data_IF_086874429395
#
_entry.id   IF_086874429395
#
_cell.length_a   1.000
_cell.length_b   1.000
_cell.length_c   1.000
_cell.angle_alpha   90.00
_cell.angle_beta   90.00
_cell.angle_gamma   90.00
#
_symmetry.space_group_name_H-M   'P 1'
#
loop_
_entity.id
_entity.type
_entity.pdbx_description
1 polymer ?
#
# COMPACT_ATOMS: atom_id res chain seq x y z
N UNK A 1 0.82 -10.58 -9.44
CA UNK A 1 0.25 -8.63 -9.20
C UNK A 1 1.26 -8.36 -7.99
N UNK A 2 1.27 -6.51 -8.44
CA UNK A 2 1.48 -6.42 -7.28
C UNK A 2 0.78 -4.42 -7.26
N UNK A 3 0.48 -4.39 -5.60
CA UNK A 3 -0.63 -3.18 -5.15
C UNK A 3 0.63 -2.53 -4.05
N UNK A 4 1.03 -1.32 -4.71
CA UNK A 4 1.52 -0.52 -4.00
C UNK A 4 0.29 0.45 -2.89
N UNK A 5 1.09 1.10 -2.22
CA UNK A 5 -0.13 2.00 -1.00
C UNK A 5 0.60 2.76 -1.01
N UNK A 6 -0.60 4.15 -1.24
CA UNK A 6 0.27 5.33 -0.51
C UNK A 6 -0.34 6.22 0.29
N UNK A 7 0.16 6.42 1.74
CA UNK A 7 -0.57 6.89 3.09
C UNK A 7 -0.98 8.41 2.81
N UNK A 8 -1.57 8.83 3.94
CA UNK A 8 -1.73 10.03 4.06
C UNK A 8 -2.17 10.38 5.43
N UNK A 9 -1.08 11.16 6.39
CA UNK A 9 -1.99 11.28 7.46
C UNK A 9 -2.52 12.64 7.42
N UNK A 10 -3.82 12.71 7.96
CA UNK A 10 -4.68 14.02 8.33
C UNK A 10 -4.81 14.84 9.11
N UNK A 11 -4.33 14.80 10.54
CA UNK A 11 -3.97 14.97 11.84
C UNK A 11 -2.89 14.67 12.43
N UNK A 12 -2.82 15.65 13.64
CA UNK A 12 -1.73 15.24 14.74
C UNK A 12 -2.54 13.38 15.85
N UNK A 13 -3.48 13.13 15.28
CA UNK A 13 -3.76 11.93 16.69
C UNK A 13 -3.72 10.56 16.00
N UNK A 14 -2.64 10.50 14.87
CA UNK A 14 -2.19 9.20 14.21
C UNK A 14 -0.52 9.38 14.52
N UNK A 15 -0.09 8.37 15.42
CA UNK A 15 1.60 8.12 14.91
C UNK A 15 1.87 6.71 14.02
N UNK A 16 2.89 7.67 13.10
CA UNK A 16 3.33 6.91 11.77
C UNK A 16 3.36 5.73 11.97
N UNK A 17 4.56 5.56 12.76
CA UNK A 17 5.19 4.31 13.43
C UNK A 17 4.53 3.27 13.61
N UNK A 18 3.42 3.41 14.35
CA UNK A 18 2.15 2.35 14.72
C UNK A 18 1.41 1.80 13.18
N UNK A 19 0.97 2.82 12.79
CA UNK A 19 0.68 2.20 11.61
C UNK A 19 1.46 1.63 10.36
N UNK A 20 2.98 2.03 10.14
CA UNK A 20 3.93 1.00 9.67
C UNK A 20 3.62 -0.48 10.10
N UNK A 21 3.54 -0.68 11.75
CA UNK A 21 4.37 -1.43 12.45
C UNK A 21 2.81 -2.14 12.28
N UNK A 22 1.43 -1.98 12.09
CA UNK A 22 0.65 -2.56 12.13
C UNK A 22 0.63 -3.18 10.24
N UNK A 23 0.51 -2.48 9.37
CA UNK A 23 1.21 -2.50 7.89
C UNK A 23 1.74 -3.94 7.75
N UNK A 24 3.36 -4.01 8.59
CA UNK A 24 4.44 -5.14 8.57
C UNK A 24 3.71 -5.93 9.05
N UNK A 25 2.84 -5.77 10.24
CA UNK A 25 2.83 -6.99 11.10
C UNK A 25 1.10 -7.96 9.58
N UNK A 26 0.89 -7.29 9.17
CA UNK A 26 -0.27 -7.92 7.89
C UNK A 26 0.25 -8.82 6.64
N UNK A 27 1.47 -8.43 6.94
CA UNK A 27 2.55 -8.68 5.80
C UNK A 27 3.22 -7.76 4.70
N UNK A 28 2.56 -6.43 5.14
CA UNK A 28 3.28 -5.45 4.25
C UNK A 28 4.32 -4.99 3.96
N UNK A 29 5.05 -5.15 3.01
CA UNK A 29 6.61 -4.96 2.66
C UNK A 29 6.78 -3.23 2.35
N UNK A 30 7.41 -2.49 3.72
CA UNK A 30 7.89 -1.27 3.27
C UNK A 30 8.79 -1.25 1.99
N UNK A 31 8.40 0.16 1.20
CA UNK A 31 9.45 0.87 0.64
C UNK A 31 9.81 2.19 0.33
N UNK A 32 10.90 2.36 -0.26
CA UNK A 32 11.45 3.74 -0.77
C UNK A 32 10.90 3.94 -1.90
N UNK A 33 10.77 5.67 -1.91
CA UNK A 33 10.65 6.07 -2.84
C UNK A 33 9.47 6.38 -2.87
N UNK A 34 8.37 6.34 -4.23
CA UNK A 34 7.28 6.84 -4.06
C UNK A 34 6.20 6.37 -3.79
N UNK A 35 6.19 5.10 -3.12
CA UNK A 35 4.90 4.65 -2.36
C UNK A 35 5.62 3.89 -0.81
N UNK A 36 4.76 4.09 -0.39
CA UNK A 36 5.12 3.74 1.04
C UNK A 36 5.14 2.17 1.35
N UNK A 37 4.36 1.58 0.63
CA UNK A 37 4.14 -0.28 0.98
C UNK A 37 3.63 -0.69 -0.15
N UNK A 38 4.11 -2.08 -0.27
CA UNK A 38 3.66 -2.89 -0.91
C UNK A 38 3.38 -4.42 -0.57
N UNK A 39 2.48 -5.08 -1.63
CA UNK A 39 1.62 -6.28 -1.57
C UNK A 39 2.20 -6.97 -2.59
N UNK A 40 2.18 -8.29 -2.55
CA UNK A 40 2.42 -8.83 -3.72
C UNK A 40 1.23 -9.96 -3.43
N UNK A 41 0.37 -10.31 -4.71
CA UNK A 41 -0.66 -11.42 -4.60
C UNK A 41 -0.71 -11.84 -5.82
N UNK A 42 -1.96 -13.35 -5.99
CA UNK A 42 -1.90 -13.93 -7.11
C UNK A 42 -3.36 -14.08 -7.56
N UNK A 43 -4.09 -14.15 -6.66
CA UNK A 43 -5.90 -14.29 -6.62
C UNK A 43 -6.71 -13.15 -6.16
N UNK A 44 -7.78 -13.36 -6.86
CA UNK A 44 -8.51 -12.12 -6.36
C UNK A 44 -8.65 -12.33 -5.08
N UNK A 45 -9.18 -13.07 -4.47
CA UNK A 45 -9.23 -13.57 -2.95
C UNK A 45 -7.99 -12.92 -2.39
N UNK A 46 -6.91 -13.13 -2.42
CA UNK A 46 -5.97 -12.63 -1.67
C UNK A 46 -6.22 -10.91 -1.42
N UNK A 47 -5.81 -10.67 -2.81
CA UNK A 47 -5.99 -9.12 -2.89
C UNK A 47 -7.35 -8.73 -1.89
N UNK A 48 -8.37 -9.22 -1.86
CA UNK A 48 -9.46 -8.66 -0.87
C UNK A 48 -9.16 -8.74 -0.46
N UNK A 49 -8.49 -9.93 0.49
CA UNK A 49 -8.72 -10.00 2.03
C UNK A 49 -7.84 -9.02 2.60
N UNK A 50 -6.76 -8.77 1.64
CA UNK A 50 -5.50 -7.56 2.26
C UNK A 50 -6.02 -6.52 2.40
N UNK A 51 -6.95 -5.79 1.24
CA UNK A 51 -7.19 -5.01 0.82
C UNK A 51 -8.62 -4.68 2.64
N UNK A 52 -9.18 -5.40 2.63
CA UNK A 52 -10.29 -5.46 4.10
C UNK A 52 -9.11 -5.27 4.96
N UNK A 53 -7.74 -5.95 5.04
CA UNK A 53 -7.19 -5.96 6.35
C UNK A 53 -6.62 -4.17 6.67
N UNK A 54 -6.31 -4.07 5.56
CA UNK A 54 -5.70 -2.45 5.33
C UNK A 54 -6.89 -1.55 5.68
N UNK A 55 -8.22 -1.53 5.52
CA UNK A 55 -9.33 -0.94 5.59
C UNK A 55 -9.56 -1.05 6.95
N UNK A 56 -9.08 -1.73 7.74
CA UNK A 56 -9.75 -2.14 8.80
C UNK A 56 -8.99 -1.45 9.58
N UNK A 57 -7.61 -1.49 9.47
CA UNK A 57 -6.59 -0.42 10.51
C UNK A 57 -6.73 0.98 10.19
N UNK A 58 -7.26 1.79 8.96
CA UNK A 58 -7.54 3.04 8.84
C UNK A 58 -9.01 3.44 9.08
N UNK A 59 -9.63 2.38 9.80
CA UNK A 59 -10.93 2.91 9.69
C UNK A 59 -10.80 3.58 10.74
N UNK A 60 -12.08 4.84 10.87
CA UNK A 60 -12.10 5.55 12.39
C UNK A 60 -10.68 6.95 12.57
N UNK A 61 -9.99 6.46 11.86
CA UNK A 61 -8.41 7.15 11.94
C UNK A 61 -8.65 8.18 10.71
N UNK A 62 -8.05 9.67 10.79
CA UNK A 62 -7.75 10.58 10.85
C UNK A 62 -6.85 10.49 8.97
N UNK A 63 -6.68 9.09 8.06
CA UNK A 63 -5.66 8.91 6.85
C UNK A 63 -6.75 8.64 5.70
N UNK A 64 -6.06 8.66 5.03
CA UNK A 64 -6.69 8.16 3.64
C UNK A 64 -5.27 7.55 2.83
N UNK A 65 -5.59 6.68 2.14
CA UNK A 65 -4.95 5.85 1.32
C UNK A 65 -5.19 5.64 0.34
N UNK A 66 -3.73 5.15 -0.59
CA UNK A 66 -4.12 5.15 -2.17
C UNK A 66 -4.04 3.42 -2.53
N UNK A 67 -4.34 2.93 -3.36
CA UNK A 67 -3.87 1.71 -3.90
C UNK A 67 -3.53 1.54 -5.51
N UNK A 68 -2.31 1.24 -5.74
CA UNK A 68 -2.37 1.53 -7.37
C UNK A 68 -1.59 -0.02 -8.07
N UNK A 69 -2.45 -0.88 -8.48
CA UNK A 69 -2.01 -2.19 -9.07
C UNK A 69 -1.23 -2.11 -10.11
N UNK A 70 -0.72 -2.31 -10.30
CA UNK A 70 0.46 -3.11 -11.61
C UNK A 70 0.36 -4.57 -11.86
N UNK A 71 0.30 -4.82 -13.04
CA UNK A 71 0.83 -6.17 -13.98
C UNK A 71 1.90 -6.41 -13.72
N UNK A 72 2.61 -7.68 -14.48
CA UNK A 72 4.09 -8.01 -14.42
C UNK A 72 4.94 -6.94 -15.67
N UNK A 73 4.14 -6.82 -16.34
CA UNK A 73 4.23 -5.68 -17.65
C UNK A 73 4.70 -5.02 -17.10
N UNK A 74 3.72 -4.19 -16.51
CA UNK A 74 3.67 -2.52 -15.65
C UNK A 74 5.17 -2.56 -14.94
N UNK A 75 5.43 -3.60 -14.22
CA UNK A 75 6.37 -3.91 -12.92
C UNK A 75 7.70 -3.46 -14.07
N UNK A 76 7.82 -4.43 -15.27
CA UNK A 76 9.26 -4.41 -15.85
C UNK A 76 8.71 -3.17 -16.57
N UNK A 77 8.42 -2.57 -17.32
CA UNK A 77 8.07 -1.32 -17.78
C UNK A 77 8.51 -0.19 -16.66
N UNK A 78 8.22 -0.37 -15.90
CA UNK A 78 8.50 0.61 -14.67
C UNK A 78 9.86 0.55 -14.05
N UNK A 79 10.34 -0.55 -14.36
CA UNK A 79 12.05 -0.99 -13.82
C UNK A 79 12.78 -0.09 -14.90
N UNK A 80 12.17 0.22 -16.16
CA UNK A 80 12.98 0.75 -17.29
C UNK A 80 12.82 2.18 -17.27
N UNK A 81 11.50 2.92 -16.84
CA UNK A 81 11.41 4.05 -16.87
C UNK A 81 11.00 5.04 -15.61
N UNK A 82 10.76 5.98 -15.60
CA UNK A 82 10.38 6.88 -14.42
C UNK A 82 8.87 7.09 -14.82
N UNK A 83 8.09 6.42 -14.34
CA UNK A 83 6.92 6.39 -14.31
C UNK A 83 5.88 7.55 -13.41
N UNK A 84 4.72 8.09 -13.71
CA UNK A 84 4.53 8.89 -12.57
C UNK A 84 2.82 8.37 -12.32
N UNK A 85 2.22 8.10 -11.39
CA UNK A 85 1.06 7.73 -10.99
C UNK A 85 0.20 8.71 -10.48
N UNK A 86 -1.16 8.16 -10.87
CA UNK A 86 -1.73 9.26 -10.60
C UNK A 86 -2.89 8.81 -9.14
#
# INVERSE_FOLDING_TARGET
MRTYIDVTFHGDGVDPLSIAKDMETLGLKPIRGEHDFYFDWTTDEEFRKMVMKIHEIFKGKKISYRLKTLTEEELIAEANFVISYR
#
